data_IF_485204881829
#
_entry.id   IF_485204881829
#
_cell.length_a   1.000
_cell.length_b   1.000
_cell.length_c   1.000
_cell.angle_alpha   90.00
_cell.angle_beta   90.00
_cell.angle_gamma   90.00
#
_symmetry.space_group_name_H-M   'P 1'
#
loop_
_entity.id
_entity.type
_entity.pdbx_description
1 polymer ?
#
# COMPACT_ATOMS: atom_id res chain seq x y z
N UNK A 1 20.03 20.12 -6.80
CA UNK A 1 18.93 21.51 -6.30
C UNK A 1 18.70 20.93 -5.24
N UNK A 2 18.86 21.56 -4.22
CA UNK A 2 17.63 21.24 -2.76
C UNK A 2 16.34 21.85 -3.07
N UNK A 3 15.32 21.29 -3.40
CA UNK A 3 13.82 21.72 -3.66
C UNK A 3 13.80 21.94 -2.00
N UNK A 4 13.24 23.37 -1.54
CA UNK A 4 12.66 23.49 -0.72
C UNK A 4 10.64 24.10 -0.85
N UNK A 5 10.32 23.39 -0.09
CA UNK A 5 8.52 23.22 0.49
C UNK A 5 8.49 24.11 1.65
N UNK A 6 8.11 25.40 1.71
CA UNK A 6 7.40 26.38 2.72
C UNK A 6 5.99 26.15 3.30
N UNK A 7 5.97 25.51 4.09
CA UNK A 7 4.95 25.12 5.43
C UNK A 7 4.03 26.11 5.72
N UNK A 8 2.66 26.88 4.83
CA UNK A 8 2.03 28.17 4.87
C UNK A 8 1.11 27.96 6.52
N UNK A 9 0.42 26.56 6.97
CA UNK A 9 -0.30 26.41 7.74
C UNK A 9 -0.23 25.11 8.10
N UNK A 10 -0.37 24.47 9.30
CA UNK A 10 -0.49 23.01 9.96
C UNK A 10 -1.64 23.28 11.27
N UNK A 11 -2.16 22.40 11.11
CA UNK A 11 -3.88 22.64 11.63
C UNK A 11 -4.46 21.40 11.92
N UNK A 12 -4.96 21.06 12.88
CA UNK A 12 -5.97 19.92 13.08
C UNK A 12 -7.39 19.68 12.76
N UNK A 13 -7.44 19.40 11.73
CA UNK A 13 -9.04 18.66 11.71
C UNK A 13 -9.78 17.81 12.47
N UNK A 14 -10.74 18.24 13.04
CA UNK A 14 -11.50 17.45 14.06
C UNK A 14 -12.92 16.89 13.49
N UNK A 15 -13.19 15.61 13.78
CA UNK A 15 -14.78 15.36 13.01
C UNK A 15 -16.09 16.42 13.27
N UNK A 16 -16.32 16.78 12.54
CA UNK A 16 -17.80 17.83 12.11
C UNK A 16 -18.91 17.64 13.54
N UNK A 17 -19.08 16.25 14.18
CA UNK A 17 -20.15 15.76 15.00
C UNK A 17 -19.12 14.85 15.95
N UNK A 18 -19.78 14.96 17.35
CA UNK A 18 -19.36 14.34 18.06
C UNK A 18 -18.77 12.36 18.21
N UNK A 19 -17.39 12.26 17.98
CA UNK A 19 -17.61 10.72 17.57
C UNK A 19 -17.56 9.89 18.67
N UNK A 20 -17.46 8.51 18.81
CA UNK A 20 -18.17 8.07 19.75
C UNK A 20 -16.60 7.92 20.76
N UNK A 21 -16.61 7.99 22.05
CA UNK A 21 -15.10 7.95 22.99
C UNK A 21 -15.35 6.57 23.43
N UNK A 22 -14.05 6.10 23.08
CA UNK A 22 -13.94 4.08 23.55
C UNK A 22 -12.43 4.47 22.57
N UNK A 23 -12.21 3.42 23.73
CA UNK A 23 -10.92 2.13 23.00
C UNK A 23 -11.50 1.60 21.52
N UNK A 24 -10.39 1.29 20.55
CA UNK A 24 -11.13 0.45 20.04
C UNK A 24 -9.98 -0.54 19.77
N UNK A 25 -10.56 -1.56 20.08
CA UNK A 25 -8.84 -3.18 20.39
C UNK A 25 -8.92 -3.44 18.98
N UNK A 26 -7.52 -3.31 18.86
CA UNK A 26 -7.10 -3.59 17.20
C UNK A 26 -6.93 -5.46 17.29
N UNK A 27 -7.24 -5.80 16.27
CA UNK A 27 -7.19 -7.74 15.80
C UNK A 27 -5.32 -7.68 15.86
N UNK A 28 -5.27 -8.87 15.97
CA UNK A 28 -4.10 -9.40 15.97
C UNK A 28 -3.01 -9.24 14.48
N UNK A 29 -3.69 -9.07 13.79
CA UNK A 29 -3.77 -8.43 12.65
C UNK A 29 -2.45 -6.95 12.44
N UNK A 30 -4.01 -6.17 12.75
CA UNK A 30 -3.57 -4.76 13.19
C UNK A 30 -2.39 -4.54 14.07
N UNK A 31 -2.47 -4.95 15.10
CA UNK A 31 -0.77 -5.39 15.44
C UNK A 31 0.35 -5.59 14.93
N UNK A 32 0.30 -6.74 14.20
CA UNK A 32 1.38 -7.00 13.01
C UNK A 32 1.79 -5.77 12.51
N UNK A 33 1.19 -5.15 11.92
CA UNK A 33 1.35 -3.90 10.85
C UNK A 33 1.70 -2.90 11.64
N UNK A 34 1.59 -2.58 13.32
CA UNK A 34 2.16 -1.51 13.83
C UNK A 34 3.47 -0.63 14.03
N UNK A 35 4.45 -1.89 13.54
CA UNK A 35 5.61 -1.42 13.39
C UNK A 35 6.19 -0.80 12.07
N UNK A 36 5.18 -1.39 10.82
CA UNK A 36 5.13 -0.56 9.65
C UNK A 36 5.50 1.01 10.11
N UNK A 37 4.60 1.59 10.57
CA UNK A 37 4.50 3.13 10.88
C UNK A 37 3.44 3.58 9.76
N UNK A 38 3.95 4.58 9.96
CA UNK A 38 2.90 5.49 8.94
C UNK A 38 3.22 5.19 7.55
N UNK A 39 2.13 5.01 6.50
CA UNK A 39 2.34 4.60 5.02
C UNK A 39 2.29 5.76 4.17
N UNK A 40 3.67 6.39 3.70
CA UNK A 40 3.82 7.73 3.28
C UNK A 40 2.94 7.66 1.55
N UNK A 41 2.34 8.29 0.96
CA UNK A 41 2.09 8.21 -0.46
C UNK A 41 1.34 9.41 -0.89
N UNK A 42 1.74 9.83 -2.00
CA UNK A 42 1.61 10.99 -2.61
C UNK A 42 0.21 10.93 -4.14
N UNK A 43 -0.49 11.50 -4.24
CA UNK A 43 -1.72 12.28 -5.03
C UNK A 43 -1.29 13.53 -5.76
N UNK A 44 -0.77 13.39 -7.24
CA UNK A 44 -0.56 14.61 -8.01
C UNK A 44 -1.91 14.86 -9.04
N UNK A 45 -2.06 15.78 -9.04
CA UNK A 45 -3.67 16.60 -9.93
C UNK A 45 -2.86 17.61 -10.45
N UNK A 46 -3.40 18.27 -11.57
CA UNK A 46 -2.99 19.19 -12.29
C UNK A 46 -4.26 20.05 -12.45
N UNK A 47 -4.02 21.24 -12.05
CA UNK A 47 -5.02 22.76 -12.68
C UNK A 47 -5.89 22.49 -13.92
N UNK A 48 -6.69 22.41 -13.80
CA UNK A 48 -7.20 22.65 -15.51
C UNK A 48 -7.11 23.75 -15.92
N UNK A 49 -7.08 24.32 -17.14
CA UNK A 49 -6.59 25.26 -18.02
C UNK A 49 -7.82 26.47 -17.92
N UNK A 50 -9.12 26.07 -17.77
CA UNK A 50 -9.84 27.07 -17.05
C UNK A 50 -10.08 27.85 -16.17
N UNK A 51 -9.49 29.48 -16.62
CA UNK A 51 -8.90 30.38 -15.21
C UNK A 51 -9.83 30.33 -14.18
N UNK A 52 -11.09 30.70 -14.65
CA UNK A 52 -12.45 30.15 -13.55
C UNK A 52 -12.37 29.28 -12.70
N UNK A 53 -12.00 27.93 -13.20
CA UNK A 53 -12.03 26.92 -12.44
C UNK A 53 -10.96 26.88 -11.49
N UNK A 54 -9.47 28.23 -12.17
CA UNK A 54 -8.27 27.63 -11.23
C UNK A 54 -8.27 28.43 -9.80
N UNK A 55 -9.34 29.44 -9.64
CA UNK A 55 -9.47 30.22 -8.48
C UNK A 55 -10.17 29.57 -7.23
N UNK A 56 -10.53 28.20 -7.42
CA UNK A 56 -11.03 27.40 -6.47
C UNK A 56 -10.52 25.78 -6.83
N UNK A 57 -9.20 25.98 -7.29
CA UNK A 57 -8.57 24.24 -7.22
C UNK A 57 -8.31 24.13 -6.26
N UNK A 58 -8.46 23.11 -5.47
CA UNK A 58 -7.74 22.45 -3.91
C UNK A 58 -7.91 23.67 -2.85
N UNK A 59 -9.60 23.80 -2.62
CA UNK A 59 -10.21 25.11 -1.87
C UNK A 59 -9.79 24.52 -0.31
N UNK A 60 -8.69 24.45 0.03
CA UNK A 60 -8.85 24.25 1.13
C UNK A 60 -9.35 24.12 2.54
N UNK A 61 -10.06 25.26 2.61
CA UNK A 61 -11.64 25.13 3.73
C UNK A 61 -12.51 23.91 3.41
N UNK A 62 -12.82 23.95 1.79
CA UNK A 62 -13.60 23.29 1.55
C UNK A 62 -12.73 21.41 1.42
N UNK A 63 -11.76 21.81 1.56
CA UNK A 63 -10.93 19.79 1.94
C UNK A 63 -11.34 19.65 3.25
N UNK A 64 -10.95 20.97 3.89
CA UNK A 64 -10.89 20.43 5.76
C UNK A 64 -12.38 20.19 6.05
N UNK A 65 -13.35 20.83 5.35
CA UNK A 65 -14.57 20.98 6.10
C UNK A 65 -15.44 19.43 5.42
N UNK A 66 -14.69 18.82 4.29
CA UNK A 66 -15.37 17.52 3.81
C UNK A 66 -14.48 16.55 4.74
N UNK A 67 -13.17 16.70 5.55
CA UNK A 67 -12.53 16.13 5.83
C UNK A 67 -13.14 16.00 7.27
N UNK A 68 -13.74 16.96 8.03
CA UNK A 68 -14.32 16.88 9.13
C UNK A 68 -15.46 15.80 9.06
N UNK A 69 -15.95 16.02 8.10
CA UNK A 69 -17.60 14.62 7.63
C UNK A 69 -17.43 13.70 7.36
N UNK A 70 -16.13 13.22 7.03
CA UNK A 70 -15.39 11.96 6.37
C UNK A 70 -15.30 11.44 7.70
N UNK A 71 -14.55 12.05 8.42
CA UNK A 71 -14.15 11.47 10.20
C UNK A 71 -15.16 11.32 11.08
N UNK A 72 -16.71 11.71 10.86
CA UNK A 72 -17.56 11.26 11.43
C UNK A 72 -17.89 10.06 11.53
N UNK A 73 -17.88 9.38 10.24
CA UNK A 73 -17.88 7.60 9.86
C UNK A 73 -16.46 7.29 10.09
N UNK A 74 -15.21 7.50 9.94
CA UNK A 74 -14.21 7.09 10.28
C UNK A 74 -13.64 7.62 11.64
N UNK A 75 -14.17 7.88 12.46
CA UNK A 75 -14.08 8.27 13.55
C UNK A 75 -12.43 7.76 14.28
N UNK A 76 -12.37 6.54 14.03
CA UNK A 76 -10.55 6.03 14.79
C UNK A 76 -9.69 6.92 14.04
N UNK A 77 -9.54 7.24 12.60
CA UNK A 77 -8.68 8.38 12.06
C UNK A 77 -8.87 9.55 13.05
N UNK A 78 -9.49 9.98 13.65
CA UNK A 78 -9.57 10.85 14.04
C UNK A 78 -9.04 10.77 15.60
N UNK A 79 -8.64 9.58 15.97
CA UNK A 79 -8.26 9.12 17.07
C UNK A 79 -6.53 9.19 17.50
N UNK A 80 -6.26 8.41 18.67
CA UNK A 80 -4.88 8.76 18.43
C UNK A 80 -4.50 6.90 19.20
N UNK A 81 -3.06 6.94 18.62
CA UNK A 81 -2.51 5.28 19.41
C UNK A 81 -2.43 5.54 20.68
N UNK A 82 -2.31 4.25 21.30
CA UNK A 82 -2.12 3.99 22.88
C UNK A 82 -2.08 3.07 23.50
N UNK A 83 -1.66 2.91 24.47
CA UNK A 83 -1.94 1.48 25.08
C UNK A 83 -3.04 1.50 26.34
N UNK A 84 -3.76 0.86 26.07
CA UNK A 84 -5.03 0.24 27.19
C UNK A 84 -4.11 -0.12 28.18
N UNK A 85 -4.39 0.59 29.32
CA UNK A 85 -4.04 0.57 30.88
C UNK A 85 -4.13 -1.03 31.46
N UNK A 86 -5.42 -1.50 31.20
CA UNK A 86 -5.93 -3.01 31.93
C UNK A 86 -5.10 -3.84 31.57
N UNK A 87 -5.03 -4.30 29.95
CA UNK A 87 -4.24 -5.10 29.68
C UNK A 87 -2.95 -4.62 28.90
N UNK A 88 -2.42 -3.84 28.26
CA UNK A 88 -1.18 -3.74 28.05
C UNK A 88 -1.09 -3.41 26.62
N UNK A 89 -2.18 -3.87 25.94
CA UNK A 89 -2.83 -3.82 24.48
C UNK A 89 -2.49 -2.58 23.61
N UNK A 90 -2.12 -2.31 22.70
CA UNK A 90 -2.23 -1.29 21.82
C UNK A 90 -3.80 -1.20 21.21
N UNK A 91 -4.12 -0.26 21.34
CA UNK A 91 -5.58 0.64 20.64
C UNK A 91 -5.31 1.81 20.24
N UNK A 92 -6.68 2.11 19.36
CA UNK A 92 -6.81 3.01 19.43
C UNK A 92 -7.92 3.70 20.59
N UNK A 93 -7.49 5.41 21.05
CA UNK A 93 -8.14 6.04 21.85
C UNK A 93 -9.41 6.84 20.67
N UNK A 94 -10.31 6.45 20.70
CA UNK A 94 -10.92 7.19 19.31
C UNK A 94 -11.81 8.91 20.63
N UNK A 95 -10.76 9.30 20.43
CA UNK A 95 -10.78 10.47 21.41
C UNK A 95 -11.85 11.83 20.49
N UNK A 96 -11.30 11.98 19.22
CA UNK A 96 -11.80 12.92 18.40
C UNK A 96 -10.88 13.80 18.31
N UNK A 97 -10.19 13.65 18.33
CA UNK A 97 -8.40 14.87 18.56
C UNK A 97 -8.33 15.43 17.08
N UNK A 98 -8.50 14.54 16.21
CA UNK A 98 -8.58 14.64 14.97
C UNK A 98 -7.10 14.21 14.22
N UNK A 99 -7.19 14.65 12.54
CA UNK A 99 -6.26 14.10 11.62
C UNK A 99 -5.07 15.82 11.75
N UNK A 100 -3.71 15.59 11.28
CA UNK A 100 -3.37 16.61 10.71
C UNK A 100 -3.49 17.00 9.71
N UNK A 101 -3.85 18.27 9.60
CA UNK A 101 -3.86 19.00 8.10
C UNK A 101 -2.71 20.15 7.79
N UNK A 102 -1.64 19.65 6.64
CA UNK A 102 -0.81 20.55 6.60
C UNK A 102 -1.09 21.59 5.03
N UNK A 103 -0.73 22.87 5.05
CA UNK A 103 -0.66 23.25 3.63
C UNK A 103 0.76 24.20 3.25
N UNK A 104 1.00 23.61 1.96
CA UNK A 104 2.54 24.34 1.55
C UNK A 104 2.34 24.82 0.64
N UNK A 105 3.15 25.47 -0.06
CA UNK A 105 4.04 25.73 -1.52
C UNK A 105 4.95 25.14 -1.72
N UNK A 106 5.60 25.37 -2.91
CA UNK A 106 6.89 24.68 -3.52
C UNK A 106 6.53 25.32 -4.20
N UNK A 107 7.41 26.87 -4.57
CA UNK A 107 7.94 27.46 -5.55
C UNK A 107 8.68 27.38 -6.94
N UNK A 108 9.23 25.95 -6.87
CA UNK A 108 10.49 25.86 -8.21
C UNK A 108 10.09 24.39 -8.46
N UNK A 109 9.05 23.76 -7.85
CA UNK A 109 8.66 22.72 -8.86
C UNK A 109 7.03 22.99 -9.45
N UNK A 110 7.44 21.99 -10.75
CA UNK A 110 6.34 21.49 -11.47
C UNK A 110 5.28 20.44 -11.22
N UNK A 111 4.16 20.37 -11.97
CA UNK A 111 3.80 18.76 -12.17
C UNK A 111 4.43 17.74 -13.01
N UNK A 112 5.34 18.57 -13.93
CA UNK A 112 6.31 17.24 -14.85
C UNK A 112 7.61 17.06 -14.08
N UNK A 113 8.02 18.51 -12.64
CA UNK A 113 9.38 17.73 -12.00
C UNK A 113 8.97 16.69 -10.67
N UNK A 114 7.93 17.10 -10.35
CA UNK A 114 6.96 15.77 -9.37
C UNK A 114 6.90 14.79 -10.45
N UNK A 115 6.73 14.23 -11.45
CA UNK A 115 6.62 13.12 -12.22
C UNK A 115 7.30 12.67 -12.40
N UNK A 116 9.08 12.96 -12.67
CA UNK A 116 10.12 12.81 -12.49
C UNK A 116 10.93 11.90 -11.35
N UNK A 117 10.40 12.12 -9.79
CA UNK A 117 10.96 11.71 -8.66
C UNK A 117 10.35 10.41 -8.70
N UNK A 118 11.99 9.32 -8.03
CA UNK A 118 11.15 8.27 -7.57
C UNK A 118 11.03 8.49 -6.17
N UNK A 119 10.05 7.50 -5.61
CA UNK A 119 9.97 7.18 -4.01
C UNK A 119 11.47 7.13 -3.77
N UNK A 120 11.47 8.51 -2.09
CA UNK A 120 12.28 8.71 -1.96
C UNK A 120 12.55 9.67 -0.20
N UNK A 121 13.63 9.54 0.50
CA UNK A 121 13.28 10.37 1.55
C UNK A 121 13.11 11.59 1.15
N UNK A 122 13.92 12.07 0.11
CA UNK A 122 13.60 13.72 -0.27
C UNK A 122 12.04 13.68 -0.60
N UNK A 123 11.53 13.06 -1.39
CA UNK A 123 10.18 13.48 -2.34
C UNK A 123 9.13 13.26 -0.52
N UNK A 124 9.18 12.24 0.69
CA UNK A 124 8.73 11.96 1.27
C UNK A 124 8.91 13.78 2.06
N UNK A 125 10.13 14.12 2.33
CA UNK A 125 10.53 15.52 3.34
C UNK A 125 9.40 16.39 2.77
N UNK A 126 9.66 16.72 1.13
CA UNK A 126 9.07 17.58 0.48
C UNK A 126 7.35 17.79 0.58
N UNK A 127 6.50 16.54 0.48
CA UNK A 127 5.33 16.37 0.21
C UNK A 127 4.61 15.74 1.45
N UNK A 128 5.27 14.81 2.13
CA UNK A 128 4.18 13.82 3.54
C UNK A 128 4.59 14.59 4.26
N UNK A 129 3.76 15.41 5.33
CA UNK A 129 3.81 16.06 6.79
C UNK A 129 4.60 14.92 7.75
N UNK A 130 5.35 15.86 8.76
CA UNK A 130 6.16 15.34 9.57
C UNK A 130 4.94 14.80 11.08
N UNK A 131 4.92 13.96 11.38
CA UNK A 131 3.86 13.80 12.23
C UNK A 131 4.42 13.65 13.53
N UNK A 132 3.93 14.38 14.22
CA UNK A 132 4.88 14.37 15.73
C UNK A 132 3.38 14.80 16.70
N UNK A 133 2.69 14.74 17.93
CA UNK A 133 3.42 13.10 18.11
C UNK A 133 2.92 11.87 17.24
N UNK A 134 3.53 10.34 16.84
CA UNK A 134 3.82 9.37 16.30
C UNK A 134 2.61 8.50 16.22
N UNK A 135 1.29 9.56 17.44
CA UNK A 135 0.00 8.42 18.18
C UNK A 135 -0.71 8.95 16.91
N UNK A 136 -0.54 10.10 16.11
CA UNK A 136 -1.32 10.76 15.02
C UNK A 136 -1.82 9.73 13.97
N UNK A 137 -2.48 9.12 13.91
CA UNK A 137 -2.96 8.34 12.57
C UNK A 137 -3.56 8.24 11.33
N UNK A 138 -4.10 9.78 10.97
CA UNK A 138 -3.76 9.92 9.84
C UNK A 138 -3.30 11.81 9.80
N UNK A 139 -2.59 11.77 8.61
CA UNK A 139 -1.87 13.00 8.31
C UNK A 139 -2.03 13.49 6.86
N UNK A 140 -2.11 14.35 6.69
CA UNK A 140 -2.24 14.78 4.84
C UNK A 140 -1.39 16.56 5.15
N UNK A 141 -0.79 16.53 3.57
CA UNK A 141 -0.41 17.56 3.37
C UNK A 141 -0.66 18.01 1.90
N UNK A 142 -1.27 19.32 1.42
CA UNK A 142 -1.68 19.89 0.54
C UNK A 142 -0.56 20.87 0.27
N UNK A 143 0.45 19.98 -1.20
CA UNK A 143 1.61 21.08 -1.39
C UNK A 143 0.55 22.10 -3.17
N UNK A 144 1.08 23.12 -2.84
CA UNK A 144 0.38 24.00 -4.29
C UNK A 144 1.43 24.00 -4.68
N UNK A 145 2.19 23.69 -6.55
CA UNK A 145 2.93 23.71 -7.21
C UNK A 145 3.52 25.05 -7.44
N UNK A 146 4.15 25.75 -8.40
CA UNK A 146 4.49 26.77 -8.86
C UNK A 146 3.37 26.45 -10.62
N UNK A 147 3.34 25.69 -11.26
CA UNK A 147 2.46 25.89 -12.18
C UNK A 147 1.26 25.41 -11.94
N UNK A 148 0.59 26.03 -10.55
CA UNK A 148 -0.86 25.63 -10.32
C UNK A 148 -1.47 24.05 -10.19
N UNK A 149 -0.85 23.43 -10.21
CA UNK A 149 -1.06 21.66 -9.55
C UNK A 149 -0.59 21.69 -8.28
N UNK A 150 -1.59 20.63 -7.93
CA UNK A 150 -0.85 20.22 -6.56
C UNK A 150 -0.99 18.75 -6.07
N UNK A 151 -0.08 18.50 -5.18
CA UNK A 151 0.74 17.79 -4.52
C UNK A 151 -0.28 17.20 -3.37
N UNK A 152 -0.78 16.15 -3.05
CA UNK A 152 -1.95 15.60 -1.76
C UNK A 152 -0.85 14.53 -1.40
N UNK A 153 -0.11 14.85 -0.31
CA UNK A 153 0.95 14.25 0.28
C UNK A 153 -0.12 13.40 1.79
N UNK A 154 0.13 11.77 1.60
CA UNK A 154 -0.81 11.42 2.94
C UNK A 154 -0.30 10.46 4.00
N UNK A 155 -0.30 10.50 5.10
CA UNK A 155 0.10 9.55 6.05
C UNK A 155 -0.66 8.58 6.14
N UNK A 156 -0.63 7.12 6.87
CA UNK A 156 -2.08 6.57 7.24
C UNK A 156 -1.09 5.69 8.14
N UNK A 157 -1.40 5.78 9.39
CA UNK A 157 -0.83 4.51 10.81
C UNK A 157 -1.25 3.20 9.92
N UNK A 158 -0.32 2.19 9.75
CA UNK A 158 -0.73 0.92 9.44
C UNK A 158 -1.43 0.03 10.67
N UNK A 159 -1.33 0.39 11.46
CA UNK A 159 -2.04 -0.56 12.60
C UNK A 159 -3.98 0.26 12.74
N UNK A 160 -3.99 0.82 11.89
CA UNK A 160 -5.53 1.03 11.78
C UNK A 160 -6.26 0.82 10.38
N UNK A 161 -5.23 0.91 9.25
CA UNK A 161 -5.84 0.71 8.32
C UNK A 161 -4.98 -0.56 7.33
N UNK A 162 -5.18 -1.26 6.11
CA UNK A 162 -4.94 -1.96 5.53
C UNK A 162 -5.40 -0.64 3.82
N UNK A 163 -4.37 -1.08 2.63
CA UNK A 163 -4.85 -0.27 1.59
C UNK A 163 -6.18 -0.05 0.78
N UNK A 164 -7.25 -1.61 1.17
CA UNK A 164 -8.58 -1.27 0.53
C UNK A 164 -9.41 0.16 1.55
N UNK A 165 -9.37 -0.26 2.86
CA UNK A 165 -9.35 0.85 4.08
C UNK A 165 -9.23 2.26 3.90
N UNK A 166 -7.92 2.00 3.49
CA UNK A 166 -7.49 3.85 3.23
C UNK A 166 -7.88 4.14 2.06
N UNK A 167 -8.15 3.71 0.95
CA UNK A 167 -8.73 3.87 -0.20
C UNK A 167 -10.39 4.08 -0.06
N UNK A 168 -10.57 3.29 1.22
CA UNK A 168 -12.12 3.84 0.97
C UNK A 168 -12.58 5.01 2.24
N UNK A 169 -11.66 5.50 2.95
CA UNK A 169 -11.67 7.19 3.51
C UNK A 169 -11.55 7.89 2.25
N UNK A 170 -10.32 7.86 1.38
CA UNK A 170 -9.85 8.72 0.25
C UNK A 170 -11.35 9.04 -0.83
N UNK A 171 -11.82 8.04 -0.81
CA UNK A 171 -13.31 8.31 -1.80
C UNK A 171 -13.70 8.72 -1.18
N UNK A 172 -14.29 8.11 -0.18
CA UNK A 172 -15.65 8.97 1.21
C UNK A 172 -14.99 10.60 1.22
N UNK A 173 -13.65 10.90 1.42
CA UNK A 173 -13.52 12.24 1.73
C UNK A 173 -13.68 13.27 0.83
N UNK A 174 -13.15 12.51 -0.63
CA UNK A 174 -13.23 13.20 -1.85
C UNK A 174 -15.00 13.47 -2.65
N UNK A 175 -15.90 12.65 -2.14
CA UNK A 175 -17.48 12.45 -2.32
C UNK A 175 -17.67 13.61 -1.66
N UNK A 176 -17.54 13.96 -0.18
CA UNK A 176 -18.06 15.07 0.68
C UNK A 176 -17.65 16.09 -0.18
N UNK A 177 -16.00 16.37 -0.62
CA UNK A 177 -15.38 17.77 -1.20
C UNK A 177 -16.25 17.79 -2.42
N UNK A 178 -16.76 16.87 -3.40
CA UNK A 178 -17.37 16.83 -4.73
C UNK A 178 -18.84 17.32 -4.70
N UNK A 179 -19.18 16.46 -3.85
CA UNK A 179 -20.82 16.93 -3.51
C UNK A 179 -21.64 16.85 -2.63
N UNK A 180 -20.66 17.36 -1.51
CA UNK A 180 -21.25 18.23 -0.08
C UNK A 180 -22.22 17.15 0.25
N UNK A 181 -23.36 17.66 0.55
CA UNK A 181 -24.85 17.30 1.28
C UNK A 181 -25.26 16.01 0.47
N UNK A 182 -25.22 15.79 -0.92
CA UNK A 182 -25.47 15.21 -2.37
C UNK A 182 -24.76 13.86 -2.39
N UNK A 183 -23.42 13.57 -1.43
CA UNK A 183 -22.68 12.59 -1.33
C UNK A 183 -23.08 11.39 -0.79
N UNK A 184 -23.15 10.64 -1.47
CA UNK A 184 -23.41 9.08 -1.54
C UNK A 184 -22.35 8.28 -1.44
N UNK A 185 -22.17 7.69 0.58
CA UNK A 185 -21.09 7.20 0.81
C UNK A 185 -21.18 5.89 1.26
N UNK A 186 -20.65 4.70 1.62
CA UNK A 186 -20.66 3.26 1.84
C UNK A 186 -19.89 3.51 3.49
N UNK A 187 -21.11 3.15 4.47
CA UNK A 187 -20.21 3.22 5.96
C UNK A 187 -19.68 2.25 6.02
N UNK A 188 -18.28 2.68 6.78
CA UNK A 188 -17.68 1.93 7.05
C UNK A 188 -17.76 0.76 8.42
N UNK A 189 -17.38 -0.40 8.21
CA UNK A 189 -17.76 -1.05 8.98
C UNK A 189 -15.93 -1.39 10.58
N UNK A 190 -16.30 -1.05 11.92
CA UNK A 190 -15.46 -1.02 12.60
C UNK A 190 -15.22 -2.22 13.56
N UNK A 191 -15.84 -3.08 13.17
CA UNK A 191 -16.29 -4.17 14.30
C UNK A 191 -15.18 -4.76 13.71
N UNK A 192 -14.12 -4.56 14.66
CA UNK A 192 -12.40 -5.85 14.89
C UNK A 192 -12.90 -6.72 15.75
N UNK A 193 -14.00 -7.26 15.98
CA UNK A 193 -13.96 -8.60 16.87
C UNK A 193 -14.25 -9.57 15.53
N UNK A 194 -14.70 -8.90 14.25
CA UNK A 194 -14.56 -10.06 13.83
C UNK A 194 -13.43 -10.98 13.16
N UNK A 195 -12.22 -9.99 13.50
CA UNK A 195 -11.28 -10.81 13.50
C UNK A 195 -10.47 -11.35 14.94
N UNK A 196 -11.62 -11.64 15.60
CA UNK A 196 -10.76 -12.10 17.21
C UNK A 196 -10.47 -13.83 16.89
N UNK A 197 -8.99 -13.67 17.53
CA UNK A 197 -8.74 -15.17 17.45
C UNK A 197 -9.64 -16.39 18.29
N UNK A 198 -9.40 -17.65 18.34
CA UNK A 198 -10.67 -18.48 18.69
C UNK A 198 -9.98 -18.78 19.98
N UNK A 199 -11.18 -19.08 20.59
CA UNK A 199 -10.39 -19.31 22.22
C UNK A 199 -10.79 -21.04 22.19
N UNK A 200 -10.18 -21.46 22.50
CA UNK A 200 -8.74 -21.70 22.75
C UNK A 200 -8.08 -21.22 21.38
N UNK A 201 -7.03 -20.75 21.15
CA UNK A 201 -6.26 -20.92 19.92
C UNK A 201 -5.93 -21.90 19.08
N UNK A 202 -6.15 -22.24 17.58
CA UNK A 202 -5.92 -23.63 17.17
C UNK A 202 -5.29 -23.00 16.20
N UNK A 203 -3.76 -23.97 15.55
CA UNK A 203 -3.47 -24.01 14.07
C UNK A 203 -2.83 -25.26 13.21
N UNK A 204 -3.76 -24.70 12.09
CA UNK A 204 -3.23 -26.43 12.03
C UNK A 204 -2.01 -26.50 11.27
N UNK A 205 -1.59 -27.26 11.18
CA UNK A 205 -0.04 -27.71 11.01
C UNK A 205 0.47 -27.30 9.65
N UNK A 206 -0.31 -27.55 8.55
CA UNK A 206 -0.52 -27.12 7.23
C UNK A 206 -0.31 -25.12 7.08
N UNK A 207 -1.16 -24.83 7.61
CA UNK A 207 -1.04 -23.60 8.04
C UNK A 207 0.30 -22.50 8.24
N UNK A 208 1.22 -22.80 8.55
CA UNK A 208 2.66 -22.48 9.22
C UNK A 208 3.98 -23.19 7.65
N UNK A 209 3.23 -23.66 6.92
CA UNK A 209 3.81 -23.84 6.01
C UNK A 209 3.56 -22.62 4.50
N UNK A 210 2.43 -22.10 4.52
CA UNK A 210 1.79 -20.90 3.84
C UNK A 210 1.93 -19.68 4.32
N UNK A 211 2.26 -19.24 5.44
CA UNK A 211 1.77 -18.08 5.90
C UNK A 211 3.00 -17.68 6.30
N UNK A 212 3.95 -16.54 6.03
CA UNK A 212 4.96 -16.42 6.23
C UNK A 212 4.88 -15.05 7.34
N UNK A 213 4.74 -15.08 8.73
CA UNK A 213 4.56 -14.21 9.65
C UNK A 213 5.96 -13.22 10.02
N UNK A 214 7.31 -13.40 9.48
CA UNK A 214 7.99 -12.70 9.89
C UNK A 214 8.96 -12.35 8.54
N UNK A 215 9.34 -11.10 8.33
CA UNK A 215 10.21 -11.03 7.54
C UNK A 215 11.82 -10.97 8.37
N UNK A 216 12.85 -11.84 7.99
CA UNK A 216 14.08 -11.32 8.54
C UNK A 216 15.14 -10.60 7.73
N UNK A 217 15.04 -9.71 8.18
CA UNK A 217 15.86 -8.07 7.93
C UNK A 217 17.21 -8.46 8.35
N UNK A 218 18.62 -8.29 7.37
CA UNK A 218 19.97 -8.27 7.52
C UNK A 218 20.07 -6.68 7.30
N UNK A 219 21.57 -6.68 7.54
CA UNK A 219 22.02 -5.01 7.46
C UNK A 219 22.51 -5.18 6.23
N UNK A 220 22.44 -3.67 5.35
CA UNK A 220 22.92 -3.09 3.86
C UNK A 220 23.92 -4.07 3.66
N UNK A 221 23.76 -5.68 3.05
CA UNK A 221 25.39 -5.44 2.48
C UNK A 221 25.91 -4.60 1.42
N UNK A 222 25.14 -3.76 0.77
CA UNK A 222 25.20 -2.41 -0.29
C UNK A 222 24.14 -1.89 -0.71
N UNK A 223 24.69 -0.21 -1.48
CA UNK A 223 23.59 0.47 -1.53
C UNK A 223 22.05 -0.01 -1.98
N UNK A 224 20.93 0.62 -1.87
CA UNK A 224 19.70 -0.03 -2.68
C UNK A 224 19.53 1.68 -3.32
N UNK A 225 19.17 0.82 -4.63
CA UNK A 225 18.40 1.75 -5.58
C UNK A 225 16.00 1.20 -6.06
N UNK A 226 16.08 2.40 -6.15
CA UNK A 226 14.59 2.51 -6.42
C UNK A 226 14.19 2.62 -7.69
N UNK A 227 13.66 1.92 -8.30
CA UNK A 227 13.38 2.07 -10.09
C UNK A 227 12.15 1.61 -10.39
N UNK A 228 11.07 2.74 -10.92
CA UNK A 228 9.90 2.72 -11.53
C UNK A 228 9.67 1.84 -12.85
N UNK A 229 9.33 0.75 -12.87
CA UNK A 229 9.46 0.18 -14.24
C UNK A 229 7.81 0.17 -14.82
N UNK A 230 7.37 0.23 -16.30
CA UNK A 230 5.92 -0.14 -16.80
C UNK A 230 5.96 -1.55 -17.68
N UNK A 231 4.48 -1.33 -17.39
CA UNK A 231 4.02 -3.02 -18.56
C UNK A 231 3.40 -2.35 -18.69
N UNK A 232 3.44 -2.16 -20.45
CA UNK A 232 1.94 -1.98 -21.08
C UNK A 232 1.23 -2.58 -21.15
N UNK A 233 -0.13 -1.94 -20.86
CA UNK A 233 -2.01 -2.82 -21.40
C UNK A 233 -1.22 -4.36 -22.40
N UNK A 234 -1.04 -4.26 -23.86
CA UNK A 234 -0.06 -5.08 -24.24
C UNK A 234 0.48 -6.14 -23.96
N UNK A 235 1.88 -5.20 -23.65
CA UNK A 235 2.37 -6.47 -22.95
C UNK A 235 2.10 -7.19 -21.92
N UNK A 236 1.28 -6.78 -20.85
CA UNK A 236 0.38 -7.79 -19.98
C UNK A 236 -0.53 -8.72 -20.22
N UNK A 237 -1.09 -8.32 -21.22
CA UNK A 237 -2.33 -9.48 -22.32
C UNK A 237 -1.37 -9.99 -22.67
N UNK A 238 0.05 -9.87 -23.40
CA UNK A 238 0.92 -11.51 -24.04
C UNK A 238 1.29 -12.01 -22.97
N UNK A 239 1.78 -11.58 -22.19
CA UNK A 239 2.29 -11.90 -20.86
C UNK A 239 1.46 -13.06 -20.34
N UNK A 240 0.16 -12.61 -19.83
CA UNK A 240 -0.83 -13.82 -19.34
C UNK A 240 -1.31 -14.62 -20.33
N UNK A 241 -1.08 -14.08 -21.59
CA UNK A 241 -1.42 -15.49 -22.75
C UNK A 241 -0.32 -16.32 -22.53
N UNK A 242 1.28 -15.91 -22.14
CA UNK A 242 2.15 -17.21 -22.30
C UNK A 242 2.12 -17.44 -21.06
N UNK A 243 1.41 -17.58 -19.75
CA UNK A 243 1.36 -18.37 -18.71
C UNK A 243 -0.24 -18.90 -18.67
N UNK A 244 -0.91 -19.22 -20.31
CA UNK A 244 -1.89 -20.17 -20.54
C UNK A 244 -3.12 -19.47 -20.06
N UNK A 245 -3.29 -18.36 -20.44
CA UNK A 245 -5.00 -17.59 -20.42
C UNK A 245 -5.68 -18.02 -18.87
N UNK A 246 -6.80 -16.91 -18.58
CA UNK A 246 -7.00 -17.06 -17.40
C UNK A 246 -6.17 -16.74 -16.19
N UNK A 247 -4.63 -16.54 -16.50
CA UNK A 247 -3.61 -16.13 -15.48
C UNK A 247 -4.20 -14.43 -15.01
N UNK A 248 -4.23 -14.41 -13.50
CA UNK A 248 -4.38 -13.12 -13.44
C UNK A 248 -3.70 -11.89 -13.75
N UNK A 249 -3.24 -11.17 -13.78
CA UNK A 249 -2.22 -10.25 -13.89
C UNK A 249 -1.36 -10.18 -12.44
N UNK A 250 -1.36 -9.94 -11.68
CA UNK A 250 -0.81 -10.49 -9.94
C UNK A 250 -0.21 -11.94 -10.14
N UNK A 251 -0.54 -12.82 -10.98
CA UNK A 251 0.18 -13.81 -10.93
C UNK A 251 0.92 -13.56 -11.97
N UNK A 252 0.77 -13.47 -12.61
CA UNK A 252 1.86 -13.18 -13.97
C UNK A 252 2.96 -12.37 -14.33
N UNK A 253 2.95 -11.41 -13.61
CA UNK A 253 3.52 -10.03 -13.41
C UNK A 253 4.58 -10.57 -11.96
N UNK A 254 4.02 -11.42 -11.17
CA UNK A 254 4.88 -11.80 -10.22
C UNK A 254 5.88 -13.00 -10.04
N UNK A 255 5.39 -14.13 -11.08
CA UNK A 255 5.79 -15.08 -11.52
C UNK A 255 7.34 -14.46 -12.82
N UNK A 256 6.93 -13.24 -13.14
CA UNK A 256 8.17 -12.83 -13.98
C UNK A 256 9.50 -12.24 -13.33
N UNK A 257 8.36 -11.33 -12.27
CA UNK A 257 9.90 -10.41 -11.27
C UNK A 257 10.29 -11.82 -10.48
N UNK A 258 9.59 -12.69 -9.83
CA UNK A 258 10.68 -13.70 -9.36
C UNK A 258 11.70 -14.24 -10.10
N UNK A 259 11.38 -14.42 -11.36
CA UNK A 259 12.33 -15.42 -11.95
C UNK A 259 13.49 -14.34 -12.87
N UNK A 260 13.15 -13.01 -12.94
CA UNK A 260 13.74 -12.32 -13.44
C UNK A 260 15.09 -11.75 -12.00
N UNK A 261 14.46 -11.91 -10.73
CA UNK A 261 15.24 -11.51 -9.39
C UNK A 261 15.91 -12.73 -9.36
N UNK A 262 15.73 -13.74 -9.38
CA UNK A 262 16.18 -15.22 -9.08
C UNK A 262 17.78 -15.08 -9.88
N UNK A 263 17.53 -14.90 -11.43
CA UNK A 263 18.53 -14.78 -12.39
C UNK A 263 19.45 -14.00 -11.84
N UNK A 264 19.29 -12.43 -11.89
CA UNK A 264 19.69 -11.39 -11.95
C UNK A 264 20.70 -11.09 -10.56
N UNK A 265 20.47 -11.68 -9.31
CA UNK A 265 21.07 -11.58 -7.85
C UNK A 265 21.87 -13.46 -8.39
N UNK A 266 22.06 -14.11 -9.17
CA UNK A 266 22.86 -14.78 -9.75
C UNK A 266 23.21 -15.75 -8.39
N UNK A 267 22.12 -16.62 -7.75
CA UNK A 267 22.05 -17.14 -6.89
C UNK A 267 22.23 -18.97 -6.83
N UNK A 268 22.98 -19.85 -6.52
CA UNK A 268 23.32 -21.25 -6.16
C UNK A 268 21.23 -21.64 -6.82
N UNK A 269 21.60 -22.25 -7.33
CA UNK A 269 20.43 -23.35 -8.24
C UNK A 269 19.95 -23.93 -7.81
N UNK A 270 20.55 -24.40 -6.59
CA UNK A 270 20.26 -25.25 -5.02
C UNK A 270 19.56 -24.53 -3.91
N UNK A 271 19.83 -23.16 -4.14
CA UNK A 271 19.41 -22.70 -3.03
C UNK A 271 17.80 -22.36 -2.62
N UNK A 272 17.50 -22.52 -1.68
CA UNK A 272 15.98 -21.65 -1.91
C UNK A 272 15.46 -20.29 -1.88
N UNK A 273 14.39 -20.58 -3.24
CA UNK A 273 13.59 -19.27 -3.23
C UNK A 273 12.32 -18.98 -2.63
N UNK A 274 11.85 -17.78 -1.93
CA UNK A 274 11.14 -17.37 -1.90
C UNK A 274 10.52 -16.14 -2.48
N UNK A 275 8.86 -16.22 -2.87
CA UNK A 275 8.28 -15.50 -3.06
C UNK A 275 7.32 -15.10 -1.72
N UNK A 276 7.18 -14.07 -1.32
CA UNK A 276 6.18 -13.43 -0.22
C UNK A 276 5.09 -12.43 -0.79
N UNK A 277 3.95 -12.42 -0.54
CA UNK A 277 3.11 -11.19 -0.36
C UNK A 277 1.80 -11.23 0.10
N UNK A 278 1.02 -10.04 0.23
CA UNK A 278 -0.13 -10.19 1.26
C UNK A 278 -1.34 -10.44 0.16
N UNK A 279 -2.02 -11.02 0.92
CA UNK A 279 -3.11 -12.17 0.48
C UNK A 279 -4.46 -11.04 1.47
N UNK A 280 -5.44 -10.46 0.46
CA UNK A 280 -6.22 -10.79 1.05
C UNK A 280 -7.63 -11.39 1.90
N UNK A 281 -8.26 -11.28 3.10
CA UNK A 281 -9.17 -12.24 3.55
C UNK A 281 -10.68 -12.29 3.45
N UNK A 282 -10.75 -10.94 3.14
CA UNK A 282 -12.13 -10.36 3.56
C UNK A 282 -13.45 -11.51 2.80
N UNK A 283 -12.82 -12.26 1.34
CA UNK A 283 -13.74 -13.07 0.49
C UNK A 283 -13.23 -14.79 1.25
N UNK A 284 -12.35 -14.73 2.11
CA UNK A 284 -11.90 -16.05 2.31
C UNK A 284 -12.41 -16.71 3.39
N UNK A 285 -13.27 -16.20 4.70
CA UNK A 285 -13.83 -16.16 5.80
C UNK A 285 -15.10 -16.56 5.80
N UNK A 286 -15.48 -17.06 6.36
CA UNK A 286 -16.98 -17.66 6.43
C UNK A 286 -17.22 -17.42 7.77
N UNK A 287 -18.42 -16.77 8.40
CA UNK A 287 -19.05 -15.60 6.78
C UNK A 287 -18.18 -14.36 6.49
N UNK A 288 -17.83 -14.18 5.28
CA UNK A 288 -17.50 -12.98 4.70
C UNK A 288 -16.79 -11.71 5.62
N UNK A 289 -16.17 -11.27 5.76
CA UNK A 289 -15.75 -9.52 6.19
C UNK A 289 -16.89 -8.49 5.14
N UNK A 290 -17.23 -7.42 5.66
CA UNK A 290 -17.91 -6.66 5.24
C UNK A 290 -17.36 -5.78 4.32
N UNK A 291 -17.59 -5.97 2.95
CA UNK A 291 -16.38 -5.17 1.87
C UNK A 291 -16.07 -3.29 2.39
N UNK A 292 -16.69 -2.79 3.63
CA UNK A 292 -16.30 -1.92 3.82
C UNK A 292 -16.04 -1.83 5.37
N UNK A 293 -15.66 -3.15 5.61
CA UNK A 293 -14.02 -3.04 6.65
C UNK A 293 -13.16 -2.49 7.03
N UNK A 294 -13.01 -1.76 7.89
CA UNK A 294 -12.20 -0.88 8.44
C UNK A 294 -10.95 -1.18 9.37
N UNK A 295 -9.41 -1.61 8.79
CA UNK A 295 -8.90 -2.59 10.00
C UNK A 295 -7.67 -3.14 8.53
N UNK A 296 -7.09 -4.02 9.25
CA UNK A 296 -6.12 -5.28 8.56
C UNK A 296 -6.53 -6.38 7.87
N UNK A 297 -7.09 -6.91 7.06
CA UNK A 297 -7.79 -8.35 6.89
C UNK A 297 -7.09 -8.83 5.80
N UNK A 298 -5.49 -8.80 6.15
CA UNK A 298 -4.70 -9.53 5.41
C UNK A 298 -3.54 -10.27 6.30
N UNK A 299 -2.98 -11.06 5.91
CA UNK A 299 -1.40 -11.80 6.16
C UNK A 299 -0.68 -11.96 4.80
N UNK A 300 0.45 -12.19 5.25
CA UNK A 300 1.15 -12.75 4.20
C UNK A 300 1.53 -14.42 3.60
N UNK A 301 1.63 -14.41 2.66
CA UNK A 301 1.76 -15.72 2.26
C UNK A 301 2.73 -15.79 1.53
N UNK A 302 3.54 -17.12 1.69
CA UNK A 302 4.83 -17.52 1.30
C UNK A 302 4.81 -18.78 0.34
N UNK A 303 5.59 -18.74 -0.38
CA UNK A 303 5.91 -20.07 -1.65
C UNK A 303 7.18 -19.80 -1.38
N UNK A 304 7.45 -21.36 -1.35
CA UNK A 304 8.79 -21.81 -1.29
C UNK A 304 9.39 -22.62 -2.75
N UNK A 305 10.35 -22.16 -3.39
CA UNK A 305 10.78 -23.51 -4.42
C UNK A 305 12.52 -23.39 -4.36
N UNK A 306 12.73 -24.34 -5.44
CA UNK A 306 14.75 -23.77 -5.72
C UNK A 306 14.89 -23.13 -6.75
N UNK A 307 15.70 -22.11 -6.44
CA UNK A 307 15.88 -21.21 -7.89
C UNK A 307 16.56 -21.74 -9.08
N UNK A 308 16.84 -22.85 -8.96
CA UNK A 308 16.75 -23.27 -10.25
C UNK A 308 15.90 -23.99 -11.34
N UNK A 309 14.90 -24.06 -10.47
CA UNK A 309 13.51 -24.62 -11.20
C UNK A 309 12.94 -22.86 -11.27
N UNK A 310 12.51 -21.97 -10.26
CA UNK A 310 12.17 -20.86 -10.68
C UNK A 310 13.04 -20.18 -11.76
N UNK A 311 14.04 -20.52 -12.22
CA UNK A 311 14.77 -19.47 -12.94
C UNK A 311 14.95 -20.49 -14.67
N UNK A 312 14.73 -21.42 -14.53
CA UNK A 312 14.49 -22.35 -15.85
C UNK A 312 13.40 -22.58 -16.42
N UNK A 313 11.82 -22.83 -15.39
CA UNK A 313 10.44 -23.38 -15.93
C UNK A 313 10.25 -22.36 -16.85
N UNK A 314 8.86 -22.91 -17.45
CA UNK A 314 8.38 -21.52 -17.78
C UNK A 314 7.41 -21.26 -17.44
N UNK A 315 7.23 -19.59 -17.82
CA UNK A 315 6.70 -18.99 -16.51
C UNK A 315 5.13 -19.30 -16.07
N UNK A 316 4.31 -19.77 -17.18
CA UNK A 316 3.18 -20.76 -16.53
C UNK A 316 2.98 -21.45 -15.61
N UNK A 317 4.00 -22.15 -15.26
CA UNK A 317 4.59 -23.34 -14.26
C UNK A 317 4.76 -22.52 -12.65
N UNK A 318 5.52 -21.17 -12.71
CA UNK A 318 6.15 -20.38 -11.67
C UNK A 318 4.55 -19.78 -11.74
N UNK A 319 3.38 -18.95 -12.27
CA UNK A 319 2.26 -18.26 -12.20
C UNK A 319 1.55 -19.51 -11.52
N UNK A 320 1.78 -21.07 -11.70
CA UNK A 320 0.80 -21.56 -11.33
C UNK A 320 1.06 -22.02 -10.04
N UNK A 321 2.02 -22.27 -9.42
CA UNK A 321 2.58 -22.10 -8.03
C UNK A 321 1.89 -20.88 -7.14
N UNK A 322 2.25 -19.46 -7.72
CA UNK A 322 1.51 -18.67 -6.62
C UNK A 322 0.08 -18.79 -6.99
N UNK A 323 -0.59 -18.84 -8.51
CA UNK A 323 -1.93 -19.27 -8.24
C UNK A 323 -2.87 -20.26 -7.27
N UNK A 324 -2.05 -21.25 -7.25
CA UNK A 324 -2.39 -23.01 -5.98
C UNK A 324 -2.41 -22.25 -4.47
N UNK A 325 -1.28 -20.90 -4.15
CA UNK A 325 -1.19 -21.09 -2.95
C UNK A 325 -2.44 -20.06 -2.78
N UNK A 326 -2.43 -19.30 -3.53
CA UNK A 326 -3.73 -18.13 -3.21
C UNK A 326 -5.20 -19.34 -3.13
N UNK A 327 -5.41 -20.16 -4.01
CA UNK A 327 -6.20 -20.97 -3.99
C UNK A 327 -6.53 -22.18 -2.91
N UNK A 328 -5.01 -22.32 -1.97
CA UNK A 328 -5.74 -23.09 -1.04
C UNK A 328 -5.50 -22.39 0.03
N UNK A 329 -6.25 -20.77 0.22
CA UNK A 329 -5.90 -20.15 1.23
C UNK A 329 -8.08 -19.97 1.47
N UNK A 330 -8.10 -21.34 2.87
CA UNK A 330 -9.54 -21.30 2.95
C UNK A 330 -9.83 -20.51 4.38
N UNK A 331 -11.53 -20.93 4.73
CA UNK A 331 -11.51 -20.08 6.23
C UNK A 331 -10.65 -20.46 7.04
N UNK A 332 -10.48 -22.15 7.33
CA UNK A 332 -9.33 -22.73 8.09
C UNK A 332 -7.45 -22.13 8.31
N UNK A 333 -7.20 -22.30 7.17
CA UNK A 333 -6.00 -21.63 7.04
C UNK A 333 -5.90 -20.12 7.56
N UNK A 334 -7.02 -19.24 7.39
CA UNK A 334 -7.11 -17.46 7.60
C UNK A 334 -7.17 -17.71 9.12
N UNK A 335 -8.11 -18.04 9.51
CA UNK A 335 -8.04 -18.55 11.22
C UNK A 335 -7.12 -18.99 12.19
N UNK A 336 -6.60 -19.88 11.48
CA UNK A 336 -5.18 -20.43 11.89
C UNK A 336 -3.91 -19.33 11.68
N UNK A 337 -3.96 -18.95 10.68
CA UNK A 337 -3.23 -17.74 10.90
C UNK A 337 -3.52 -16.32 11.75
N UNK A 338 -4.51 -15.89 12.26
CA UNK A 338 -5.56 -15.06 13.01
C UNK A 338 -4.48 -15.71 14.39
N UNK A 339 -5.00 -16.65 14.86
CA UNK A 339 -4.58 -17.57 16.06
C UNK A 339 -3.13 -17.54 16.07
N UNK A 340 -2.70 -18.19 15.21
CA UNK A 340 -0.54 -17.77 15.32
C UNK A 340 -0.24 -16.21 16.03
N UNK A 341 -0.93 -15.25 14.76
CA UNK A 341 -0.43 -13.88 15.20
C UNK A 341 -1.26 -13.66 16.94
N UNK A 342 -1.74 -14.01 17.02
CA UNK A 342 -2.84 -13.56 18.41
C UNK A 342 -1.71 -14.16 19.96
N UNK A 343 -1.31 -15.49 19.01
CA UNK A 343 0.13 -16.21 20.01
C UNK A 343 1.39 -15.56 20.04
N UNK A 344 1.65 -14.96 18.77
CA UNK A 344 2.97 -14.96 18.64
C UNK A 344 3.50 -13.69 19.53
N UNK A 345 4.92 -13.53 19.93
CA UNK A 345 5.13 -12.80 20.52
C UNK A 345 5.37 -11.31 19.33
N UNK A 346 5.21 -10.43 19.38
CA UNK A 346 4.87 -8.57 18.68
C UNK A 346 6.41 -8.46 18.73
N UNK A 347 6.57 -8.25 17.68
CA UNK A 347 8.25 -8.14 17.51
C UNK A 347 8.29 -6.50 17.04
N UNK A 348 8.79 -5.95 17.93
CA UNK A 348 8.48 -4.28 18.40
C UNK A 348 9.61 -3.34 17.31
N UNK A 349 10.23 -3.79 16.51
CA UNK A 349 11.40 -3.14 15.48
C UNK A 349 10.67 -2.67 13.89
N UNK A 350 10.86 -1.74 13.81
CA UNK A 350 10.48 -1.33 12.53
C UNK A 350 11.54 -2.26 11.28
N UNK A 351 10.53 -2.64 10.50
CA UNK A 351 11.29 -3.83 9.26
C UNK A 351 12.09 -2.46 8.62
N UNK A 352 13.30 -2.18 8.76
CA UNK A 352 15.08 -1.94 7.79
C UNK A 352 15.64 -2.85 7.41
N UNK A 353 16.38 -2.56 6.24
CA UNK A 353 17.16 -3.12 6.37
C UNK A 353 17.22 -3.93 4.70
N UNK A 354 17.61 -5.02 4.63
CA UNK A 354 17.04 -5.69 3.14
C UNK A 354 16.84 -7.37 3.52
N UNK A 355 15.69 -7.59 2.72
CA UNK A 355 14.91 -9.55 2.61
C UNK A 355 16.62 -9.90 2.08
N UNK A 356 16.26 -11.36 3.01
CA UNK A 356 17.19 -12.29 2.46
C UNK A 356 17.76 -11.99 0.54
N UNK A 357 18.52 -12.30 -0.05
CA UNK A 357 18.86 -12.50 -1.18
C UNK A 357 17.49 -13.88 -1.81
N UNK A 358 17.61 -14.11 -0.91
CA UNK A 358 16.68 -16.03 -1.82
C UNK A 358 14.98 -15.43 -1.63
N UNK A 359 14.75 -14.04 -1.09
CA UNK A 359 13.30 -13.62 -0.72
C UNK A 359 13.09 -12.49 -1.66
N UNK A 360 11.64 -12.55 -2.14
CA UNK A 360 11.87 -11.01 -3.24
C UNK A 360 9.61 -11.13 -2.29
N UNK A 361 9.67 -9.90 -1.61
CA UNK A 361 8.02 -9.38 -1.37
C UNK A 361 7.80 -8.72 -2.27
N UNK A 362 6.59 -9.00 -2.88
CA UNK A 362 6.01 -8.37 -3.72
C UNK A 362 3.72 -8.18 -3.22
N UNK A 363 4.05 -6.77 -2.92
CA UNK A 363 2.70 -5.80 -2.63
C UNK A 363 1.95 -5.71 -3.82
N UNK A 364 1.03 -5.72 -3.63
CA UNK A 364 0.11 -5.70 -4.65
C UNK A 364 -1.18 -4.57 -4.93
N UNK A 365 -1.61 -3.66 -5.55
CA UNK A 365 -2.85 -2.57 -5.58
C UNK A 365 -3.24 -2.73 -6.78
N UNK A 366 -2.97 -3.26 -7.97
CA UNK A 366 -3.69 -3.67 -8.47
C UNK A 366 -5.08 -4.49 -8.38
N UNK A 367 -5.66 -3.13 -9.59
CA UNK A 367 -7.57 -3.47 -9.23
C UNK A 367 -8.03 -2.44 -7.90
N UNK A 368 -7.37 -2.04 -7.85
CA UNK A 368 -7.53 -1.04 -6.34
C UNK A 368 -8.18 0.29 -6.70
N UNK A 369 -8.75 1.10 -6.01
CA UNK A 369 -9.24 2.31 -6.27
C UNK A 369 -8.48 3.50 -6.30
N UNK A 370 -6.91 3.57 -6.87
CA UNK A 370 -5.40 4.57 -6.83
C UNK A 370 -6.17 6.11 -6.87
N UNK A 371 -6.96 5.86 -8.39
CA UNK A 371 -7.03 6.96 -8.82
C UNK A 371 -8.61 7.62 -8.62
N UNK A 372 -9.35 7.07 -7.91
CA UNK A 372 -10.69 7.51 -7.63
C UNK A 372 -10.52 8.55 -6.67
N UNK A 373 -9.91 8.99 -6.10
CA UNK A 373 -10.13 10.37 -5.28
C UNK A 373 -9.99 11.83 -5.76
N UNK A 374 -11.73 11.40 -6.11
CA UNK A 374 -12.15 13.32 -7.14
C UNK A 374 -12.37 13.89 -6.52
N UNK A 375 -11.61 15.22 -5.95
CA UNK A 375 -12.61 15.96 -4.96
C UNK A 375 -13.61 16.80 -5.76
N UNK A 376 -13.47 16.60 -6.60
CA UNK A 376 -14.47 17.85 -7.35
C UNK A 376 -13.38 18.80 -8.98
N UNK A 377 -12.30 18.49 -8.74
CA UNK A 377 -11.32 18.80 -9.79
C UNK A 377 -10.90 17.69 -10.31
N UNK A 378 -10.94 17.16 -10.66
CA UNK A 378 -10.69 15.78 -11.53
C UNK A 378 -9.84 14.31 -10.82
N UNK A 379 -9.70 13.52 -11.35
CA UNK A 379 -8.57 12.62 -10.72
C UNK A 379 -7.45 12.76 -10.78
N UNK A 380 -6.49 12.52 -9.79
CA UNK A 380 -4.63 12.41 -10.40
C UNK A 380 -4.46 11.73 -10.86
N UNK A 381 -3.49 12.73 -11.61
CA UNK A 381 -2.87 11.96 -12.92
C UNK A 381 -2.00 11.16 -12.48
N UNK A 382 -1.51 10.78 -10.84
CA UNK A 382 -0.61 9.95 -10.46
C UNK A 382 -0.42 9.79 -9.18
N UNK A 383 -0.41 8.71 -8.79
CA UNK A 383 -0.42 8.02 -7.26
C UNK A 383 0.31 7.23 -6.99
N UNK A 384 1.70 7.25 -5.98
CA UNK A 384 3.03 6.80 -5.56
C UNK A 384 2.99 6.68 -3.80
N UNK A 385 4.14 5.79 -3.71
CA UNK A 385 4.44 5.86 -2.37
C UNK A 385 5.36 6.98 -2.70
N UNK A 386 5.42 7.36 -1.32
CA UNK A 386 6.65 8.91 -1.52
C UNK A 386 7.40 8.01 -1.24
N UNK A 387 8.03 6.65 -0.49
CA UNK A 387 8.90 6.37 -0.19
C UNK A 387 8.80 4.99 -0.28
N UNK A 388 10.24 3.93 -0.25
CA UNK A 388 10.64 3.03 -0.02
C UNK A 388 11.73 2.81 0.62
N UNK A 389 12.00 1.78 1.97
CA UNK A 389 13.17 1.76 2.38
C UNK A 389 14.02 0.23 2.69
N UNK A 390 13.35 -0.66 2.01
CA UNK A 390 13.13 -1.93 2.60
C UNK A 390 14.18 -2.63 0.67
N UNK A 391 15.00 -3.23 0.88
CA UNK A 391 15.15 -3.90 0.06
C UNK A 391 14.39 -5.06 -0.31
N UNK A 392 14.79 -5.62 -1.29
CA UNK A 392 13.76 -7.08 -1.87
C UNK A 392 12.32 -6.99 -2.20
N UNK A 393 12.06 -5.67 -2.17
CA UNK A 393 10.46 -5.26 -2.23
C UNK A 393 10.00 -4.72 -3.60
N UNK A 394 8.98 -5.09 -4.10
CA UNK A 394 8.26 -4.41 -5.15
C UNK A 394 6.82 -4.19 -4.56
N UNK A 395 6.59 -3.45 -5.54
CA UNK A 395 4.89 -2.42 -5.33
C UNK A 395 4.21 -2.99 -6.77
N UNK A 396 3.07 -3.73 -7.28
CA UNK A 396 2.77 -3.68 -8.21
C UNK A 396 1.42 -2.60 -8.24
N UNK A 397 1.47 -1.46 -8.99
CA UNK A 397 0.41 -0.34 -9.22
C UNK A 397 -0.48 -0.37 -10.02
N UNK A 398 -1.34 0.04 -10.61
CA UNK A 398 -2.40 0.52 -11.84
C UNK A 398 -1.49 1.37 -12.59
N UNK A 399 -1.27 1.63 -13.60
CA UNK A 399 -0.73 2.63 -14.52
C UNK A 399 -1.99 2.99 -15.72
N UNK A 400 -1.84 3.98 -14.73
CA UNK A 400 -2.87 5.14 -15.72
C UNK A 400 -2.39 6.24 -15.87
N UNK A 401 -1.97 5.55 -17.59
CA UNK A 401 -0.98 6.44 -18.58
C UNK A 401 -2.25 7.93 -19.39
N UNK A 402 -3.33 7.28 -19.28
CA UNK A 402 -4.72 8.26 -20.34
C UNK A 402 -5.06 7.44 -21.03
N UNK A 403 -4.25 6.40 -21.93
CA UNK A 403 -4.48 5.33 -22.84
C UNK A 403 -5.26 4.24 -22.66
N UNK A 404 -6.19 4.53 -21.27
CA UNK A 404 -7.11 2.84 -20.45
C UNK A 404 -6.63 2.11 -19.67
N UNK A 405 -6.95 1.65 -18.51
CA UNK A 405 -6.49 1.08 -17.41
C UNK A 405 -6.21 -0.15 -18.15
N UNK A 406 -5.00 -0.41 -17.64
CA UNK A 406 -4.79 -2.21 -17.29
C UNK A 406 -3.21 -2.25 -18.04
N UNK A 407 -2.14 -1.71 -18.02
CA UNK A 407 -1.02 -1.49 -17.51
C UNK A 407 -0.68 -1.54 -15.76
N UNK A 408 0.48 -1.99 -16.05
CA UNK A 408 1.18 -2.15 -14.07
C UNK A 408 2.45 -1.56 -14.34
N UNK A 409 2.45 -0.47 -13.33
CA UNK A 409 3.55 0.21 -12.76
C UNK A 409 4.18 -0.85 -11.93
N UNK A 410 5.78 -0.87 -11.76
CA UNK A 410 6.60 -1.16 -11.01
C UNK A 410 7.40 -0.74 -9.83
N UNK A 411 7.17 -0.48 -8.75
CA UNK A 411 8.12 0.36 -7.97
C UNK A 411 8.81 -0.84 -7.14
N UNK A 412 9.84 -0.88 -7.31
CA UNK A 412 11.22 -1.52 -7.02
C UNK A 412 12.57 -0.89 -6.06
N UNK A 413 12.69 -1.46 -4.37
CA UNK A 413 13.41 -0.84 -4.15
C UNK A 413 14.30 -2.67 -3.59
N UNK A 414 15.62 -2.68 -4.62
CA UNK A 414 16.39 -3.74 -4.51
C UNK A 414 18.07 -2.96 -4.40
N UNK A 415 18.77 -4.30 -4.30
CA UNK A 415 20.12 -4.05 -4.55
C UNK A 415 20.53 -3.29 -5.94
N UNK A 416 21.36 -2.44 -5.38
CA UNK A 416 21.98 -1.35 -6.90
C UNK A 416 22.04 -2.40 -8.11
N UNK A 417 23.52 -2.93 -7.30
CA UNK A 417 23.99 -3.91 -8.22
C UNK A 417 23.36 -4.52 -9.21
N UNK A 418 21.72 -5.54 -8.56
CA UNK A 418 20.70 -6.06 -9.75
C UNK A 418 19.83 -5.10 -10.14
N UNK A 419 19.95 -4.23 -9.96
CA UNK A 419 18.39 -3.44 -10.55
C UNK A 419 18.34 -3.57 -11.93
N UNK A 420 19.90 -2.95 -12.99
CA UNK A 420 19.78 -3.16 -13.79
C UNK A 420 19.80 -4.09 -15.26
N UNK A 421 20.24 -5.39 -14.01
CA UNK A 421 19.93 -6.57 -14.64
C UNK A 421 18.65 -6.82 -14.71
N UNK A 422 17.66 -6.83 -13.68
CA UNK A 422 16.65 -6.84 -13.36
C UNK A 422 15.63 -6.10 -14.35
N UNK A 423 15.82 -5.02 -14.99
CA UNK A 423 15.24 -4.38 -15.65
C UNK A 423 15.50 -4.99 -17.26
N UNK A 424 16.49 -5.05 -17.39
CA UNK A 424 17.38 -5.67 -18.95
C UNK A 424 16.31 -7.25 -19.05
N UNK A 425 16.39 -7.86 -17.70
CA UNK A 425 15.89 -9.23 -17.95
C UNK A 425 14.25 -9.59 -17.97
N UNK A 426 13.22 -8.20 -17.44
CA UNK A 426 12.46 -7.74 -17.67
C UNK A 426 11.39 -7.33 -18.89
N UNK A 427 12.34 -6.82 -19.21
CA UNK A 427 11.72 -5.88 -20.57
C UNK A 427 12.42 -7.28 -22.04
N UNK A 428 13.16 -7.56 -21.71
CA UNK A 428 13.96 -8.98 -22.88
C UNK A 428 13.08 -10.11 -22.93
N UNK A 429 12.23 -10.24 -21.37
CA UNK A 429 11.23 -11.39 -21.85
C UNK A 429 9.77 -10.65 -21.82
N UNK A 430 9.87 -9.57 -21.58
CA UNK A 430 7.93 -9.26 -22.39
C UNK A 430 8.47 -8.92 -23.59
N UNK A 431 9.69 -8.50 -24.37
CA UNK A 431 9.64 -8.63 -25.49
C UNK A 431 9.26 -10.05 -26.38
N UNK A 432 9.90 -10.90 -25.81
CA UNK A 432 9.68 -12.11 -26.42
C UNK A 432 8.24 -12.59 -26.41
N UNK A 433 7.33 -12.54 -25.18
CA UNK A 433 6.20 -12.58 -24.89
C UNK A 433 5.19 -11.97 -25.85
N UNK A 434 5.70 -10.90 -26.51
CA UNK A 434 4.91 -10.54 -27.41
C UNK A 434 4.52 -10.92 -28.54
N UNK A 435 5.75 -11.96 -29.05
CA UNK A 435 5.92 -12.75 -30.06
C UNK A 435 5.04 -13.92 -30.70
N UNK A 436 4.55 -14.07 -29.64
CA UNK A 436 3.59 -15.50 -29.17
C UNK A 436 1.98 -15.17 -28.91
#
# INVERSE_FOLDING_TARGET
MDFEVQVVESSIVTPSEPAPRKGLWLSSLDLWQANHGHTPTIYLYRSSSDVAAADHFFDVAKLKEAMARALVAFYPLAGRLGINDNDGRMEISCNGEGALFVVAQAHDLTVEDVKKFKPSPELRRLFVPLIEPLSIILAVQVTFLKCGGVVLGTALHHAAVDALSAFHFFQTWSAFSKHGDHATVELPCHDRDLLRARSPPTIHPDALLMFYPKHTFSDLSGPLAIEVLTISRDQVASLKHLCGGGTSTFCAVSALMWQCTCIARRLSPDSEARLTFPADLRQRMRPSLPSCYIGNAMFWLGITSVVGDIATEVLGSVAGRIRGAIDQMDDELVRSAIDYFEMAEMDNQPPRGTLPQTVLHITSWLGRPQYDADFGWGKPELMSRAESHCGGFVNLMNNDDGAGSGGVRLLMCMEAVNIKEIERLLYAKLALAACY
#
